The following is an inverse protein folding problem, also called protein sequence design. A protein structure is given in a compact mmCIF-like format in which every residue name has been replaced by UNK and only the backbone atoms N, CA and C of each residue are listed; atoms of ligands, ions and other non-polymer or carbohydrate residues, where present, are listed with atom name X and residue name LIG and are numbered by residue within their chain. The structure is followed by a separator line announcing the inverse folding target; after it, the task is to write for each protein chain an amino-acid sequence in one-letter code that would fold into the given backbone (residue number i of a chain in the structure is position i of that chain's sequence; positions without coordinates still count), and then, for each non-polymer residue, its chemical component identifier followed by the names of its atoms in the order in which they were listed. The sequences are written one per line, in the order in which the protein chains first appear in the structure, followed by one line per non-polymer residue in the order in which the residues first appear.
data_IF_547785427174
#
_entry.id   IF_547785427174
#
_cell.length_a   1.000
_cell.length_b   1.000
_cell.length_c   1.000
_cell.angle_alpha   90.00
_cell.angle_beta   90.00
_cell.angle_gamma   90.00
#
_symmetry.space_group_name_H-M   'P 1'
#
loop_
_entity.id
_entity.type
_entity.pdbx_description
1 polymer ?
#
# COMPACT_ATOMS: atom_id res chain seq x y z
N UNK A 1 -83.44 25.94 -7.97
CA UNK A 1 -82.63 24.99 -7.55
C UNK A 1 -81.53 24.76 -8.86
N UNK A 2 -80.48 24.37 -8.02
CA UNK A 2 -79.39 24.33 -6.71
C UNK A 2 -78.22 24.30 -7.18
N UNK A 3 -77.40 25.71 -6.81
CA UNK A 3 -75.73 25.55 -6.62
C UNK A 3 -75.38 24.29 -6.51
N UNK A 4 -74.76 23.60 -6.97
CA UNK A 4 -74.04 22.40 -6.86
C UNK A 4 -72.52 22.76 -5.89
N UNK A 5 -72.32 22.85 -5.19
CA UNK A 5 -71.30 23.22 -3.64
C UNK A 5 -70.31 21.64 -4.22
N UNK A 6 -68.99 22.26 -4.09
CA UNK A 6 -67.76 21.25 -3.70
C UNK A 6 -66.64 21.42 -4.43
N UNK A 7 -65.62 21.55 -5.83
CA UNK A 7 -64.99 21.58 -6.14
C UNK A 7 -63.06 22.00 -5.21
N UNK A 8 -64.00 23.02 -4.13
CA UNK A 8 -62.77 23.30 -2.96
C UNK A 8 -62.33 21.93 -2.01
N UNK A 9 -63.39 21.27 -1.86
CA UNK A 9 -63.04 20.17 -0.97
C UNK A 9 -62.37 19.40 -0.88
N UNK A 10 -62.39 18.97 -2.11
CA UNK A 10 -61.67 18.07 -3.02
C UNK A 10 -60.15 17.77 -3.38
N UNK A 11 -59.64 19.43 -2.88
CA UNK A 11 -58.28 19.46 -3.81
C UNK A 11 -57.86 19.60 -2.48
N UNK A 12 -57.99 20.52 -1.19
CA UNK A 12 -58.08 19.96 0.22
C UNK A 12 -57.81 18.61 0.53
N UNK A 13 -58.58 17.77 0.47
CA UNK A 13 -58.49 16.44 0.53
C UNK A 13 -57.24 15.94 0.51
N UNK A 14 -56.89 15.90 -1.03
CA UNK A 14 -55.69 15.30 -1.72
C UNK A 14 -54.52 16.08 -1.25
N UNK A 15 -54.70 17.23 -0.87
CA UNK A 15 -53.31 17.84 -0.45
C UNK A 15 -53.24 17.25 1.28
N UNK A 16 -53.88 17.08 1.93
CA UNK A 16 -54.09 16.29 3.13
C UNK A 16 -53.59 15.09 2.88
N UNK A 17 -54.00 14.44 1.53
CA UNK A 17 -53.90 12.61 1.91
C UNK A 17 -51.95 13.23 1.24
N UNK A 18 -51.60 13.88 0.64
CA UNK A 18 -50.19 13.78 0.26
C UNK A 18 -48.97 14.28 0.96
N UNK A 19 -49.63 14.85 2.47
CA UNK A 19 -48.68 15.52 3.37
C UNK A 19 -48.68 14.29 3.82
N UNK A 20 -49.94 13.92 4.53
CA UNK A 20 -49.96 12.71 5.40
C UNK A 20 -49.23 11.17 5.32
N UNK A 21 -49.19 10.85 3.17
CA UNK A 21 -48.42 10.19 2.77
C UNK A 21 -46.75 10.86 2.70
N UNK A 22 -46.32 11.43 2.39
CA UNK A 22 -44.81 12.16 2.83
C UNK A 22 -44.30 11.62 4.18
N UNK A 23 -44.97 12.33 5.10
CA UNK A 23 -45.03 12.18 6.38
C UNK A 23 -44.90 10.58 7.05
N UNK A 24 -45.75 10.01 6.62
CA UNK A 24 -45.70 7.96 6.64
C UNK A 24 -44.44 7.63 6.18
N UNK A 25 -43.59 8.18 5.07
CA UNK A 25 -42.63 7.95 4.30
C UNK A 25 -41.56 8.38 5.26
N UNK A 26 -41.27 9.65 5.62
CA UNK A 26 -40.61 9.75 6.32
C UNK A 26 -40.32 9.13 8.10
N UNK A 27 -41.28 8.98 8.47
CA UNK A 27 -41.57 8.30 9.83
C UNK A 27 -40.98 7.13 9.49
N UNK A 28 -41.37 5.91 8.39
CA UNK A 28 -40.54 4.94 8.24
C UNK A 28 -39.46 4.79 7.61
N UNK A 29 -38.59 5.86 7.38
CA UNK A 29 -37.02 6.29 7.51
C UNK A 29 -36.26 6.68 8.30
N UNK A 30 -37.39 7.51 9.49
CA UNK A 30 -36.81 7.97 10.63
C UNK A 30 -36.94 6.45 11.79
N UNK A 31 -37.89 5.46 12.16
CA UNK A 31 -37.79 4.59 12.26
C UNK A 31 -36.97 3.32 12.27
N UNK A 32 -37.02 2.83 10.84
CA UNK A 32 -35.91 2.27 10.00
C UNK A 32 -34.36 2.89 10.45
N UNK A 33 -34.39 3.83 10.38
CA UNK A 33 -32.76 4.53 10.59
C UNK A 33 -32.46 4.56 12.12
N UNK A 34 -33.41 4.22 13.14
CA UNK A 34 -33.33 4.51 14.57
C UNK A 34 -32.96 2.38 14.87
N UNK A 35 -33.57 1.93 13.86
CA UNK A 35 -33.77 0.34 14.06
C UNK A 35 -32.33 -0.11 13.75
N UNK A 36 -31.71 0.40 12.50
CA UNK A 36 -30.39 -0.12 12.03
C UNK A 36 -29.64 0.54 13.40
N UNK A 37 -29.79 1.79 13.61
CA UNK A 37 -28.84 2.45 14.77
C UNK A 37 -28.90 1.16 16.35
N UNK A 38 -29.99 1.21 16.48
CA UNK A 38 -29.77 0.03 17.47
C UNK A 38 -29.16 -1.27 17.55
N UNK A 39 -29.38 -1.99 16.06
CA UNK A 39 -29.11 -2.96 15.79
C UNK A 39 -27.15 -2.93 15.66
N UNK A 40 -26.98 -1.83 15.11
CA UNK A 40 -24.89 -2.00 15.10
C UNK A 40 -24.54 -1.14 16.12
N UNK A 41 -25.52 -0.40 17.44
CA UNK A 41 -24.92 -0.30 18.79
C UNK A 41 -24.71 -1.26 19.94
N UNK A 42 -25.89 -2.54 19.93
CA UNK A 42 -26.29 -2.99 21.07
C UNK A 42 -25.60 -5.10 20.85
N UNK A 43 -25.43 -4.87 19.27
CA UNK A 43 -24.50 -6.40 19.39
C UNK A 43 -23.11 -6.03 19.24
N UNK A 44 -22.47 -6.30 20.71
CA UNK A 44 -21.15 -7.02 20.46
C UNK A 44 -21.50 -8.20 19.86
N UNK A 45 -20.36 -8.19 19.15
CA UNK A 45 -20.24 -9.54 19.12
C UNK A 45 -18.97 -10.40 19.87
N UNK A 46 -19.71 -11.05 20.81
CA UNK A 46 -18.70 -12.01 21.68
C UNK A 46 -18.31 -13.15 21.13
N UNK A 47 -16.69 -12.59 20.65
CA UNK A 47 -15.87 -13.29 20.40
C UNK A 47 -15.42 -14.05 21.17
N UNK A 48 -15.52 -15.33 21.13
CA UNK A 48 -15.08 -16.95 22.27
C UNK A 48 -13.38 -16.60 21.41
N UNK A 49 -12.56 -15.96 22.16
CA UNK A 49 -11.34 -15.97 21.84
C UNK A 49 -10.70 -17.33 22.25
N UNK A 50 -10.40 -18.29 21.26
CA UNK A 50 -9.39 -18.83 21.18
C UNK A 50 -8.18 -18.20 20.82
N UNK A 51 -6.84 -18.06 21.98
CA UNK A 51 -5.87 -16.93 21.75
C UNK A 51 -4.95 -17.61 21.02
N UNK A 52 -4.70 -17.06 19.84
CA UNK A 52 -3.70 -16.94 19.24
C UNK A 52 -3.16 -15.44 19.36
N UNK A 53 -1.85 -15.51 19.68
CA UNK A 53 -1.00 -14.71 20.50
C UNK A 53 -1.26 -13.12 19.37
N UNK A 54 -2.02 -11.68 19.64
CA UNK A 54 -1.89 -10.66 19.26
C UNK A 54 -0.22 -10.39 19.60
N UNK A 55 0.62 -10.33 18.62
CA UNK A 55 1.72 -9.55 18.36
C UNK A 55 1.44 -7.87 17.82
N UNK A 56 0.75 -7.35 19.18
CA UNK A 56 0.89 -5.70 18.79
C UNK A 56 2.16 -5.24 19.09
N UNK A 57 2.35 -4.22 18.35
CA UNK A 57 3.90 -3.61 18.94
C UNK A 57 4.04 -3.02 19.95
N UNK A 58 5.09 -3.69 21.21
CA UNK A 58 5.58 -3.61 22.32
C UNK A 58 5.80 -1.93 22.51
N UNK A 59 5.01 -1.50 22.81
CA UNK A 59 6.13 0.49 23.33
C UNK A 59 6.50 -0.09 24.44
N UNK A 60 7.92 -0.35 24.01
CA UNK A 60 9.52 -0.21 24.77
C UNK A 60 10.04 1.16 25.46
N UNK A 61 9.59 1.56 26.23
CA UNK A 61 9.41 3.05 27.27
C UNK A 61 10.87 3.61 27.25
N UNK A 62 12.07 2.85 27.73
CA UNK A 62 13.18 2.93 27.66
C UNK A 62 14.31 1.79 27.50
N UNK A 63 14.95 1.55 26.38
CA UNK A 63 15.92 0.32 26.30
C UNK A 63 16.78 0.93 25.39
N UNK A 64 18.65 0.79 26.02
CA UNK A 64 19.62 0.88 25.41
C UNK A 64 19.12 0.45 23.67
N UNK A 65 18.69 -0.39 23.16
CA UNK A 65 18.63 -0.60 21.92
C UNK A 65 17.22 0.82 21.06
N UNK A 66 16.77 1.43 21.89
CA UNK A 66 15.76 2.15 21.23
C UNK A 66 16.51 3.22 21.28
N UNK A 67 17.72 4.10 21.87
CA UNK A 67 18.46 5.37 21.57
C UNK A 67 19.34 4.81 20.81
N UNK A 68 20.20 3.63 20.92
CA UNK A 68 20.73 3.39 19.41
C UNK A 68 19.80 3.03 18.40
N UNK A 69 18.93 3.04 17.93
CA UNK A 69 18.08 2.79 17.06
C UNK A 69 17.89 4.41 16.17
N UNK A 70 17.10 4.65 17.79
CA UNK A 70 17.19 6.59 17.44
C UNK A 70 18.39 7.12 16.63
N UNK A 71 19.50 6.78 17.20
CA UNK A 71 21.13 7.19 17.11
C UNK A 71 21.54 6.94 15.30
N UNK A 72 21.49 5.80 15.34
CA UNK A 72 21.53 4.89 13.51
C UNK A 72 20.38 5.69 12.70
N UNK A 73 19.28 5.57 13.32
CA UNK A 73 17.68 6.07 12.23
C UNK A 73 18.09 7.74 11.77
N UNK A 74 18.82 8.30 12.75
CA UNK A 74 19.02 9.86 12.61
C UNK A 74 19.91 10.15 12.26
N UNK A 75 21.08 9.26 12.15
CA UNK A 75 22.75 9.41 11.37
C UNK A 75 22.29 9.35 10.18
N UNK A 76 21.57 8.06 9.85
CA UNK A 76 21.24 8.01 8.43
C UNK A 76 20.42 8.74 7.31
N UNK A 77 19.38 9.63 8.13
CA UNK A 77 18.54 10.19 7.53
C UNK A 77 19.14 11.22 7.12
N UNK A 78 19.84 11.98 8.20
CA UNK A 78 20.50 13.42 8.66
C UNK A 78 22.24 13.23 7.05
N UNK A 79 22.31 11.87 6.86
CA UNK A 79 23.40 12.03 6.13
C UNK A 79 22.71 12.01 4.53
N UNK A 80 21.25 11.16 4.38
CA UNK A 80 20.90 12.00 3.18
C UNK A 80 20.35 13.09 3.18
N UNK A 81 19.44 14.19 3.82
CA UNK A 81 20.04 15.25 4.29
C UNK A 81 21.09 15.91 3.27
N UNK A 82 22.12 15.85 3.82
CA UNK A 82 23.29 16.14 3.76
C UNK A 82 24.13 15.92 2.47
N UNK A 83 23.16 15.23 1.60
CA UNK A 83 23.62 14.53 0.24
C UNK A 83 24.74 13.61 0.82
N UNK A 84 25.42 13.38 1.65
CA UNK A 84 26.61 12.00 2.36
C UNK A 84 26.17 10.62 2.23
N UNK A 85 25.75 10.18 0.83
CA UNK A 85 25.01 9.58 0.29
C UNK A 85 26.25 7.99 0.91
N UNK A 86 27.57 8.00 0.87
CA UNK A 86 28.42 6.95 0.97
C UNK A 86 28.44 6.71 2.74
N UNK A 87 27.74 7.49 3.25
CA UNK A 87 27.40 7.01 5.08
C UNK A 87 26.37 6.61 5.10
N UNK A 88 24.97 6.84 4.26
CA UNK A 88 24.18 5.77 4.41
C UNK A 88 24.65 4.49 3.56
N UNK A 89 25.18 4.01 2.91
CA UNK A 89 25.81 3.26 2.26
C UNK A 89 26.13 2.30 3.12
N UNK A 90 27.10 3.01 4.03
CA UNK A 90 28.15 2.81 5.13
C UNK A 90 27.26 2.06 6.51
N UNK A 91 25.83 2.81 6.56
CA UNK A 91 25.11 2.28 7.78
C UNK A 91 24.04 1.17 7.32
N UNK A 92 23.87 0.68 5.41
CA UNK A 92 23.01 -0.39 5.30
C UNK A 92 23.80 -1.50 5.72
N UNK A 93 22.70 -2.58 5.68
CA UNK A 93 22.96 -3.94 6.10
C UNK A 93 23.25 -4.63 4.65
N UNK A 94 24.10 -5.22 4.65
CA UNK A 94 25.25 -5.93 3.40
C UNK A 94 24.16 -6.17 2.57
N UNK A 95 23.11 -7.35 3.13
CA UNK A 95 22.14 -7.90 1.70
C UNK A 95 21.53 -6.71 0.78
N UNK A 96 21.22 -5.50 1.66
CA UNK A 96 20.94 -4.42 0.53
C UNK A 96 21.99 -3.88 -0.04
N UNK A 97 23.36 -3.30 0.39
CA UNK A 97 24.36 -3.19 -0.26
C UNK A 97 24.61 -4.24 -1.15
N UNK A 98 24.28 -5.24 -1.59
CA UNK A 98 24.39 -6.45 -2.47
C UNK A 98 23.57 -5.85 -3.59
N UNK A 99 22.65 -5.22 -3.54
CA UNK A 99 21.37 -4.84 -4.42
C UNK A 99 21.92 -3.91 -5.55
N UNK A 100 23.12 -3.36 -5.07
CA UNK A 100 23.74 -2.29 -6.27
C UNK A 100 25.20 -2.62 -6.65
N UNK A 101 25.50 -2.61 -7.89
CA UNK A 101 26.99 -3.04 -8.09
C UNK A 101 28.31 -2.75 -7.19
N UNK A 102 28.25 -1.20 -6.92
CA UNK A 102 29.19 -0.91 -5.47
C UNK A 102 28.64 0.65 -5.12
N UNK A 103 29.09 0.85 -3.79
CA UNK A 103 28.72 2.22 -3.41
C UNK A 103 28.53 3.35 -4.33
N UNK A 104 29.92 3.53 -5.54
CA UNK A 104 29.32 4.80 -6.11
C UNK A 104 28.15 4.86 -7.16
N UNK A 105 27.69 3.60 -7.54
CA UNK A 105 26.17 3.22 -8.03
C UNK A 105 25.29 4.13 -7.44
N UNK A 106 25.38 3.48 -5.82
CA UNK A 106 24.09 4.07 -4.80
C UNK A 106 24.55 5.46 -4.38
N UNK A 107 25.37 6.22 -4.18
CA UNK A 107 25.32 7.67 -4.78
C UNK A 107 24.99 8.30 -5.42
N UNK A 108 25.50 7.91 -6.76
CA UNK A 108 25.04 8.52 -8.14
C UNK A 108 23.49 8.55 -8.22
N UNK A 109 23.07 7.04 -7.71
CA UNK A 109 21.33 7.37 -7.86
C UNK A 109 20.76 8.32 -6.76
N UNK A 110 21.23 8.46 -5.44
CA UNK A 110 20.53 9.10 -4.46
C UNK A 110 20.66 10.89 -5.11
N UNK A 111 21.77 10.95 -5.33
CA UNK A 111 22.34 12.64 -5.88
C UNK A 111 21.05 12.78 -7.43
N UNK A 112 21.04 11.68 -7.82
CA UNK A 112 20.04 12.07 -9.02
C UNK A 112 18.56 12.06 -8.80
N UNK A 113 18.31 11.06 -7.81
CA UNK A 113 17.15 11.38 -7.35
C UNK A 113 16.43 12.49 -6.27
N UNK A 114 17.36 13.32 -5.68
CA UNK A 114 17.11 14.48 -5.18
C UNK A 114 17.54 15.21 -5.34
N UNK A 115 18.10 15.83 -6.94
CA UNK A 115 18.65 16.65 -7.59
C UNK A 115 17.85 18.06 -7.27
N UNK A 116 16.72 17.83 -7.69
CA UNK A 116 15.66 19.02 -8.06
C UNK A 116 15.02 19.44 -6.69
N UNK A 117 15.24 19.16 -5.63
CA UNK A 117 14.50 19.46 -4.55
C UNK A 117 15.40 19.80 -3.17
N UNK A 118 14.82 20.28 -2.14
CA UNK A 118 15.84 21.10 -0.93
C UNK A 118 15.29 20.28 0.10
N UNK A 119 16.07 19.75 0.43
CA UNK A 119 15.92 18.29 1.49
C UNK A 119 15.85 19.57 3.14
N UNK A 120 14.84 19.64 3.87
CA UNK A 120 14.90 20.72 4.91
C UNK A 120 15.21 20.02 6.48
N UNK A 121 14.81 18.74 6.45
CA UNK A 121 14.55 18.89 8.07
C UNK A 121 13.43 17.27 7.85
N UNK A 122 13.35 16.97 9.11
CA UNK A 122 12.83 15.31 9.39
C UNK A 122 12.08 15.06 10.68
N UNK A 123 11.05 14.83 10.78
CA UNK A 123 10.77 14.18 12.19
C UNK A 123 11.11 12.07 12.00
N UNK A 124 11.64 12.12 13.74
CA UNK A 124 11.40 10.62 13.85
C UNK A 124 10.14 10.28 14.62
N UNK A 125 9.35 9.42 14.03
CA UNK A 125 8.09 8.86 15.25
C UNK A 125 8.30 8.38 16.02
N UNK A 126 7.01 7.53 16.69
CA UNK A 126 7.57 6.29 17.72
C UNK A 126 7.65 4.83 17.28
N UNK A 127 9.10 4.65 18.36
CA UNK A 127 9.59 3.50 17.95
C UNK A 127 8.91 2.06 18.68
N UNK A 128 8.59 1.36 17.57
CA UNK A 128 7.95 -0.02 17.71
C UNK A 128 8.87 -1.25 17.53
N UNK A 129 8.85 -1.93 18.01
CA UNK A 129 9.45 -3.25 18.41
C UNK A 129 8.79 -4.61 17.14
N UNK A 130 9.61 -5.19 16.20
CA UNK A 130 8.75 -5.98 15.58
C UNK A 130 9.54 -7.82 15.67
N UNK A 131 8.76 -8.70 16.36
CA UNK A 131 9.84 -10.10 16.28
C UNK A 131 9.92 -10.22 14.61
N UNK A 132 9.64 -10.04 13.29
CA UNK A 132 10.04 -10.49 12.29
C UNK A 132 9.60 -9.66 11.22
N UNK A 133 9.98 -9.28 10.29
CA UNK A 133 9.20 -8.48 8.99
C UNK A 133 10.51 -8.65 7.59
N UNK A 134 9.88 -8.42 6.93
CA UNK A 134 10.62 -9.26 5.49
C UNK A 134 10.02 -8.08 4.33
N UNK A 135 11.76 -8.13 3.95
CA UNK A 135 11.85 -6.83 2.85
C UNK A 135 11.42 -6.97 1.87
N UNK A 136 10.17 -6.32 1.10
CA UNK A 136 10.08 -6.84 -0.57
C UNK A 136 10.62 -6.61 -1.60
N UNK A 137 11.58 -5.92 -1.44
CA UNK A 137 12.79 -5.77 -2.42
C UNK A 137 13.90 -6.99 -2.24
N UNK A 138 14.29 -8.16 -1.48
CA UNK A 138 14.85 -8.92 -1.51
C UNK A 138 14.24 -9.71 -1.30
N UNK A 139 13.16 -10.42 -0.69
CA UNK A 139 12.29 -11.06 0.59
C UNK A 139 13.18 -11.83 1.57
N UNK A 140 14.05 -11.51 2.06
CA UNK A 140 15.03 -11.90 3.13
C UNK A 140 14.41 -10.98 4.85
N UNK A 141 14.01 -12.33 5.47
CA UNK A 141 13.60 -11.90 6.99
C UNK A 141 14.37 -10.90 7.81
N UNK A 142 14.25 -10.39 7.88
CA UNK A 142 15.22 -9.98 9.50
C UNK A 142 14.16 -10.13 10.83
N UNK A 143 14.90 -10.68 11.87
CA UNK A 143 14.31 -10.83 13.04
C UNK A 143 14.60 -9.67 14.44
N UNK A 144 13.77 -9.44 15.18
CA UNK A 144 13.86 -8.16 16.63
C UNK A 144 14.61 -6.89 15.63
N UNK A 145 13.82 -6.75 14.94
CA UNK A 145 13.97 -5.24 14.70
C UNK A 145 13.08 -4.00 15.15
N UNK A 146 13.92 -3.41 15.10
CA UNK A 146 12.83 -1.51 15.22
C UNK A 146 12.81 -0.94 14.22
N UNK A 147 11.30 -0.15 14.09
CA UNK A 147 10.95 0.24 13.29
C UNK A 147 10.47 1.77 13.62
N UNK A 148 10.82 2.96 12.80
CA UNK A 148 10.04 4.27 13.08
C UNK A 148 9.68 4.69 11.98
N UNK A 149 8.37 5.63 12.10
CA UNK A 149 8.08 6.26 10.29
C UNK A 149 9.03 7.55 11.06
N UNK A 150 9.42 8.08 9.23
CA UNK A 150 10.70 9.03 9.04
C UNK A 150 9.40 9.97 8.40
N UNK A 151 9.11 11.44 8.63
CA UNK A 151 8.63 12.23 8.04
C UNK A 151 9.46 13.43 7.77
N UNK A 152 9.59 13.40 5.90
CA UNK A 152 10.95 14.11 5.81
C UNK A 152 9.96 15.60 4.89
N UNK A 153 10.76 16.56 5.52
CA UNK A 153 10.41 17.81 4.90
C UNK A 153 11.59 17.88 3.85
N UNK A 154 10.60 17.93 2.28
CA UNK A 154 11.02 18.14 1.10
C UNK A 154 10.29 19.29 0.34
N UNK A 155 11.13 20.33 -0.33
CA UNK A 155 10.28 21.12 -1.59
C UNK A 155 11.15 21.01 -2.33
N UNK A 156 10.75 21.87 -3.91
CA UNK A 156 11.19 21.78 -5.09
C UNK A 156 11.83 22.93 -4.99
N UNK A 157 13.61 22.86 -5.66
CA UNK A 157 14.20 24.06 -5.56
C UNK A 157 13.97 25.02 -6.16
N UNK A 158 13.95 26.85 -6.13
CA UNK A 158 13.52 27.77 -6.32
C UNK A 158 13.57 27.54 -7.73
N UNK A 159 12.70 28.92 -8.63
CA UNK A 159 12.19 28.74 -9.96
C UNK A 159 11.84 27.54 -10.74
N UNK A 160 11.90 26.45 -9.78
CA UNK A 160 10.67 25.20 -10.45
C UNK A 160 9.49 25.07 -9.99
N UNK A 161 9.09 25.81 -9.13
CA UNK A 161 7.84 26.04 -8.82
C UNK A 161 6.18 26.43 -9.89
N UNK A 162 7.08 27.23 -10.82
CA UNK A 162 5.95 27.75 -11.69
C UNK A 162 6.21 27.10 -12.99
N UNK A 163 6.38 25.75 -12.89
CA UNK A 163 6.74 24.89 -14.38
C UNK A 163 5.12 24.17 -14.49
N UNK A 164 4.54 23.96 -15.36
CA UNK A 164 3.31 23.07 -15.81
C UNK A 164 3.80 21.59 -15.15
N UNK A 165 3.92 21.21 -13.95
CA UNK A 165 4.30 19.48 -12.99
C UNK A 165 2.70 19.01 -12.76
N UNK A 166 2.83 17.91 -12.48
CA UNK A 166 1.87 17.40 -11.81
C UNK A 166 2.01 17.91 -10.40
N UNK A 167 0.92 18.05 -9.71
CA UNK A 167 0.65 17.98 -8.55
C UNK A 167 1.64 17.78 -7.56
N UNK A 168 1.83 16.52 -7.64
CA UNK A 168 2.75 15.81 -6.71
C UNK A 168 4.07 15.73 -6.15
N UNK A 169 4.31 16.32 -7.92
CA UNK A 169 5.51 16.93 -7.89
C UNK A 169 5.80 18.10 -6.86
N UNK A 170 4.93 19.05 -7.88
CA UNK A 170 4.90 20.23 -7.18
C UNK A 170 4.74 20.24 -5.32
N UNK A 171 4.34 19.54 -4.83
CA UNK A 171 3.91 19.30 -3.36
C UNK A 171 4.38 17.49 -3.16
N UNK A 172 5.27 17.62 -2.85
CA UNK A 172 5.60 16.24 -2.69
C UNK A 172 6.24 15.81 -1.22
N UNK A 173 5.67 16.91 -0.13
CA UNK A 173 6.01 16.62 1.05
C UNK A 173 4.79 15.70 2.07
N UNK A 174 3.82 15.71 1.26
CA UNK A 174 2.61 14.80 1.75
C UNK A 174 2.91 13.57 1.27
N UNK A 175 3.97 12.88 0.47
CA UNK A 175 4.20 11.89 0.07
C UNK A 175 4.99 11.26 1.04
N UNK A 176 6.32 11.87 1.67
CA UNK A 176 7.01 11.67 2.90
C UNK A 176 6.52 11.45 4.12
N UNK A 177 5.46 11.51 4.26
CA UNK A 177 4.77 11.27 5.07
C UNK A 177 5.36 9.95 6.39
N UNK A 178 5.77 9.41 7.40
CA UNK A 178 5.68 8.24 8.25
C UNK A 178 6.03 7.33 7.54
N UNK A 179 7.21 7.72 6.55
CA UNK A 179 7.58 6.47 5.76
C UNK A 179 8.52 5.69 6.50
N UNK A 180 8.06 4.30 6.37
CA UNK A 180 9.10 3.13 7.02
C UNK A 180 10.53 3.44 7.30
N UNK A 181 10.93 3.49 8.65
CA UNK A 181 12.76 2.89 8.80
C UNK A 181 12.80 2.38 9.74
N UNK A 182 13.82 0.87 9.32
CA UNK A 182 13.90 -0.11 9.66
C UNK A 182 15.16 -0.69 10.03
N UNK A 183 15.55 -0.63 11.08
CA UNK A 183 16.79 -1.58 11.64
C UNK A 183 17.22 -2.73 12.27
N UNK A 184 18.08 -3.59 11.75
CA UNK A 184 18.34 -4.58 12.73
C UNK A 184 19.84 -4.78 13.71
N UNK A 185 19.71 -5.10 15.16
CA UNK A 185 20.50 -5.20 15.78
C UNK A 185 21.98 -6.76 15.12
N UNK A 186 22.62 -6.64 14.81
CA UNK A 186 23.11 -7.97 14.46
C UNK A 186 23.96 -8.02 15.85
N UNK A 187 23.95 -9.69 16.32
CA UNK A 187 23.76 -10.43 17.30
C UNK A 187 25.50 -10.72 17.13
N UNK A 188 26.61 -10.03 17.07
CA UNK A 188 27.74 -10.09 17.31
C UNK A 188 28.93 -9.35 18.39
N UNK A 189 29.97 -9.89 18.42
CA UNK A 189 31.35 -8.96 19.39
C UNK A 189 31.24 -8.03 18.27
N UNK A 190 30.30 -6.47 18.93
CA UNK A 190 30.56 -5.03 18.37
C UNK A 190 29.06 -4.76 18.49
N UNK A 191 27.63 -5.24 18.73
CA UNK A 191 26.86 -4.54 18.92
C UNK A 191 25.91 -3.68 17.88
N UNK A 192 26.75 -3.84 16.40
CA UNK A 192 26.64 -2.96 15.08
C UNK A 192 24.89 -3.33 14.82
N UNK A 193 24.18 -1.79 14.45
CA UNK A 193 22.39 -2.05 13.87
C UNK A 193 22.65 -1.40 12.37
N UNK A 194 22.29 -1.60 11.81
CA UNK A 194 22.02 -1.71 10.53
C UNK A 194 20.54 -1.20 9.72
N UNK A 195 20.81 -0.53 8.91
CA UNK A 195 19.27 -0.08 8.28
C UNK A 195 19.16 -1.21 7.40
N UNK A 196 17.64 -1.70 7.28
CA UNK A 196 17.31 -2.31 6.55
C UNK A 196 15.84 -2.08 5.83
N UNK A 197 15.75 -0.88 6.36
CA UNK A 197 14.59 -0.04 5.06
C UNK A 197 15.20 1.51 5.83
N UNK A 198 15.29 1.95 4.47
CA UNK A 198 15.90 3.27 4.73
C UNK A 198 14.67 4.78 5.49
N UNK A 199 13.54 4.24 5.10
CA UNK A 199 12.93 5.34 5.12
C UNK A 199 13.11 6.40 3.44
N UNK A 200 13.19 7.61 3.53
CA UNK A 200 13.05 8.68 2.67
C UNK A 200 14.00 7.73 1.97
N UNK A 201 15.18 7.26 1.88
CA UNK A 201 16.06 7.02 1.65
C UNK A 201 16.67 5.58 1.30
N UNK A 202 15.51 4.61 1.16
CA UNK A 202 15.19 3.14 0.16
C UNK A 202 14.63 3.26 -0.98
N UNK A 203 14.69 2.16 -1.83
CA UNK A 203 14.24 2.36 -3.36
C UNK A 203 12.47 1.48 -2.80
N UNK A 204 11.89 1.44 -1.72
CA UNK A 204 10.53 1.65 -0.93
C UNK A 204 10.15 3.32 -1.06
N UNK A 205 10.85 4.27 -0.79
CA UNK A 205 9.91 5.42 -0.72
C UNK A 205 9.41 5.80 -1.66
N UNK A 206 8.31 6.99 -1.17
CA UNK A 206 7.38 7.08 -2.33
C UNK A 206 8.46 8.16 -3.72
N UNK A 207 7.77 7.37 -4.87
CA UNK A 207 8.55 7.68 -6.30
C UNK A 207 8.80 9.32 -6.07
N UNK A 208 9.68 10.15 -6.90
CA UNK A 208 9.51 11.51 -7.47
C UNK A 208 10.35 11.19 -8.49
N UNK A 209 9.33 11.80 -9.76
CA UNK A 209 9.48 11.75 -11.01
C UNK A 209 10.48 12.31 -11.26
N UNK A 210 11.28 12.77 -12.24
CA UNK A 210 12.08 13.53 -12.60
C UNK A 210 11.77 14.23 -13.51
N UNK A 211 11.88 15.76 -12.95
CA UNK A 211 10.93 16.39 -14.37
C UNK A 211 11.72 17.17 -15.35
N UNK A 212 12.62 15.92 -15.65
CA UNK A 212 13.32 16.23 -17.19
C UNK A 212 13.55 14.50 -17.66
N UNK A 213 12.60 13.75 -17.71
CA UNK A 213 12.68 12.43 -18.21
C UNK A 213 13.78 12.20 -18.85
N UNK A 214 14.59 11.10 -18.71
CA UNK A 214 15.42 10.34 -19.61
C UNK A 214 14.23 9.18 -20.18
N UNK A 215 15.23 8.48 -21.16
CA UNK A 215 14.76 7.97 -22.41
C UNK A 215 15.39 6.84 -21.68
N UNK A 216 14.75 5.43 -21.03
CA UNK A 216 15.50 4.19 -20.97
C UNK A 216 14.00 3.47 -20.98
N UNK A 217 14.62 2.11 -21.79
CA UNK A 217 13.96 1.04 -21.42
C UNK A 217 14.54 -0.02 -20.74
N UNK A 218 13.64 -0.41 -19.89
CA UNK A 218 13.41 -1.73 -19.29
C UNK A 218 12.66 -2.96 -19.78
N UNK A 219 13.38 -4.22 -19.61
CA UNK A 219 12.10 -5.22 -19.96
C UNK A 219 11.49 -5.75 -18.81
N UNK A 220 10.56 -5.61 -18.20
CA UNK A 220 9.86 -6.67 -16.77
C UNK A 220 8.21 -7.13 -17.49
N UNK A 221 8.14 -8.83 -17.36
CA UNK A 221 6.83 -9.20 -17.50
C UNK A 221 6.19 -8.69 -16.08
N UNK A 222 5.11 -8.66 -16.04
CA UNK A 222 4.07 -8.64 -15.07
C UNK A 222 2.93 -9.58 -15.48
N UNK A 223 2.81 -10.48 -15.17
CA UNK A 223 1.56 -11.39 -15.01
C UNK A 223 0.68 -10.84 -14.17
N UNK A 224 -0.61 -11.35 -14.57
CA UNK A 224 -2.04 -10.83 -13.79
C UNK A 224 -2.24 -11.86 -13.74
N UNK A 225 -3.17 -11.99 -12.34
CA UNK A 225 -3.69 -13.63 -11.96
C UNK A 225 -5.24 -12.44 -11.14
N UNK A 226 -5.74 -13.52 -10.97
CA UNK A 226 -7.07 -12.99 -10.28
C UNK A 226 -7.75 -14.39 -9.13
N UNK A 227 -8.44 -15.11 -10.10
CA UNK A 227 -8.09 -16.16 -8.34
C UNK A 227 -7.20 -17.36 -9.16
N UNK A 228 -6.73 -17.67 -7.85
CA UNK A 228 -5.67 -18.87 -6.85
C UNK A 228 -6.73 -19.95 -6.02
N UNK A 229 -7.80 -20.47 -7.29
CA UNK A 229 -8.97 -21.71 -6.38
C UNK A 229 -8.79 -22.65 -6.90
N UNK A 230 -9.13 -23.69 -5.92
CA UNK A 230 -9.82 -25.13 -6.46
C UNK A 230 -10.98 -25.54 -6.38
N UNK A 231 -12.12 -24.14 -6.60
CA UNK A 231 -13.48 -24.36 -6.84
C UNK A 231 -13.93 -24.50 -8.12
N UNK A 232 -14.06 -25.68 -8.53
CA UNK A 232 -14.75 -25.50 -9.84
C UNK A 232 -15.79 -24.36 -9.97
N UNK A 233 -14.63 -23.97 -11.25
CA UNK A 233 -16.10 -22.93 -11.88
C UNK A 233 -16.11 -23.29 -13.32
N UNK A 234 -17.68 -22.76 -13.70
CA UNK A 234 -18.55 -23.67 -14.93
C UNK A 234 -19.06 -22.54 -15.71
N UNK A 235 -18.94 -21.20 -15.48
CA UNK A 235 -18.83 -19.93 -16.32
C UNK A 235 -17.41 -19.65 -16.78
N UNK A 236 -17.40 -19.34 -18.37
CA UNK A 236 -16.52 -19.12 -18.97
C UNK A 236 -15.82 -18.40 -18.82
N UNK A 237 -16.22 -17.25 -18.21
CA UNK A 237 -15.03 -15.81 -18.09
C UNK A 237 -14.47 -16.00 -16.43
N UNK A 238 -15.44 -16.51 -15.67
CA UNK A 238 -14.72 -17.22 -14.26
C UNK A 238 -13.94 -18.22 -14.40
N UNK A 239 -13.93 -18.93 -14.82
CA UNK A 239 -13.00 -19.85 -15.21
C UNK A 239 -11.66 -19.54 -16.01
N UNK A 240 -11.99 -18.72 -17.14
CA UNK A 240 -10.66 -17.94 -17.66
C UNK A 240 -9.46 -16.99 -16.33
N UNK A 241 -10.42 -16.46 -15.22
CA UNK A 241 -9.46 -16.10 -14.49
C UNK A 241 -8.74 -16.66 -13.32
N UNK A 242 -9.34 -17.79 -13.26
CA UNK A 242 -9.21 -19.16 -12.12
C UNK A 242 -7.34 -19.89 -12.64
N UNK A 243 -6.32 -19.82 -11.68
CA UNK A 243 -5.54 -20.71 -11.89
C UNK A 243 -5.81 -21.56 -10.43
N UNK A 244 -5.47 -22.97 -10.84
CA UNK A 244 -5.60 -23.89 -9.73
C UNK A 244 -4.60 -23.87 -8.65
N UNK A 245 -4.48 -24.05 -7.87
CA UNK A 245 -3.16 -23.57 -6.84
C UNK A 245 -1.90 -24.96 -7.16
N UNK A 246 -2.19 -26.13 -7.55
CA UNK A 246 -0.87 -27.06 -8.07
C UNK A 246 -0.37 -26.14 -9.58
N UNK A 247 -1.49 -25.80 -10.04
CA UNK A 247 -0.54 -24.96 -11.69
C UNK A 247 0.00 -24.21 -11.30
N UNK A 248 -0.37 -22.92 -10.51
CA UNK A 248 -0.01 -21.89 -9.89
C UNK A 248 1.65 -22.36 -9.15
N UNK A 249 1.77 -23.35 -8.52
CA UNK A 249 3.13 -24.06 -7.85
C UNK A 249 3.82 -24.06 -8.38
N UNK A 250 3.69 -24.92 -9.85
CA UNK A 250 4.57 -24.93 -10.46
C UNK A 250 4.87 -24.20 -11.74
N UNK A 251 4.19 -23.26 -11.65
CA UNK A 251 4.20 -22.27 -12.40
C UNK A 251 5.61 -20.69 -11.60
N UNK A 252 5.53 -20.88 -10.24
CA UNK A 252 6.43 -20.41 -9.34
C UNK A 252 7.71 -21.04 -9.31
N UNK A 253 7.52 -22.56 -9.17
CA UNK A 253 8.62 -23.50 -9.34
C UNK A 253 9.70 -23.37 -10.45
N UNK A 254 8.80 -23.24 -11.60
CA UNK A 254 9.43 -22.76 -13.16
C UNK A 254 10.08 -21.72 -12.92
N UNK A 255 9.55 -20.35 -12.17
CA UNK A 255 9.96 -19.17 -11.95
C UNK A 255 11.43 -19.15 -11.37
N UNK A 256 11.11 -19.93 -10.54
CA UNK A 256 12.59 -19.86 -9.51
C UNK A 256 13.31 -20.96 -10.03
N UNK A 257 13.36 -21.95 -10.67
CA UNK A 257 14.45 -22.82 -11.11
C UNK A 257 14.90 -22.18 -12.81
N UNK A 258 14.08 -21.26 -13.40
CA UNK A 258 14.63 -20.28 -14.43
C UNK A 258 15.71 -19.45 -13.69
N UNK A 259 15.75 -18.83 -12.47
CA UNK A 259 16.32 -18.01 -11.62
C UNK A 259 15.80 -16.46 -12.51
N UNK A 260 14.51 -16.44 -12.14
CA UNK A 260 13.54 -15.21 -11.80
C UNK A 260 13.22 -14.36 -10.35
N UNK A 261 13.94 -13.14 -11.06
CA UNK A 261 13.70 -12.25 -9.42
C UNK A 261 12.33 -11.26 -9.19
N UNK A 262 11.59 -11.55 -8.32
CA UNK A 262 10.28 -10.44 -8.14
C UNK A 262 11.05 -9.50 -7.59
N UNK A 263 10.35 -8.44 -7.86
CA UNK A 263 10.75 -6.70 -8.05
C UNK A 263 9.56 -6.20 -7.62
N UNK A 264 9.82 -4.71 -6.84
CA UNK A 264 8.63 -4.26 -6.90
C UNK A 264 8.23 -2.88 -7.85
N UNK A 265 7.00 -2.29 -7.61
CA UNK A 265 6.90 -1.45 -8.55
C UNK A 265 7.88 -0.58 -8.20
N UNK A 266 8.49 0.05 -7.24
CA UNK A 266 9.08 1.09 -6.98
C UNK A 266 10.62 0.46 -7.26
N UNK A 267 11.04 -0.17 -7.36
CA UNK A 267 12.05 -0.71 -8.18
C UNK A 267 11.83 -0.22 -9.52
N UNK A 268 11.25 -1.14 -10.22
CA UNK A 268 10.71 -0.92 -11.64
C UNK A 268 10.82 1.26 -12.21
N UNK A 269 9.97 1.73 -11.35
CA UNK A 269 10.33 3.24 -11.48
C UNK A 269 11.62 3.77 -11.41
N UNK A 270 12.53 3.44 -10.19
CA UNK A 270 13.86 3.58 -10.04
C UNK A 270 14.75 3.23 -11.45
N UNK A 271 14.48 2.22 -11.42
CA UNK A 271 15.01 1.81 -12.86
C UNK A 271 14.83 2.35 -14.01
N UNK A 272 13.61 3.16 -14.04
CA UNK A 272 12.75 3.67 -15.51
C UNK A 272 13.94 5.01 -15.16
N UNK A 273 13.17 5.38 -13.93
CA UNK A 273 13.67 7.14 -13.89
C UNK A 273 14.93 7.65 -13.87
N UNK A 274 15.82 6.84 -12.60
CA UNK A 274 17.14 6.91 -12.17
C UNK A 274 18.63 5.81 -12.54
N UNK A 275 17.80 4.67 -13.46
CA UNK A 275 18.45 4.33 -13.63
C UNK A 275 18.84 3.02 -12.41
N UNK A 276 18.12 2.61 -11.29
CA UNK A 276 18.33 2.45 -10.14
C UNK A 276 18.57 0.75 -10.78
N UNK A 277 19.33 -0.14 -9.68
CA UNK A 277 19.53 -1.20 -10.02
C UNK A 277 18.28 -2.36 -10.21
N UNK A 278 18.35 -3.39 -11.42
CA UNK A 278 16.86 -4.45 -10.90
C UNK A 278 17.68 -5.59 -11.32
N UNK A 279 17.83 -7.08 -10.66
CA UNK A 279 17.90 -7.97 -10.50
C UNK A 279 18.13 -8.14 -11.68
N UNK A 280 18.93 -9.72 -12.19
CA UNK A 280 19.15 -10.34 -13.42
C UNK A 280 17.29 -10.88 -13.40
N UNK A 281 16.71 -11.41 -14.72
CA UNK A 281 15.50 -11.99 -14.79
C UNK A 281 14.30 -11.14 -14.27
N UNK A 282 14.14 -9.59 -14.08
CA UNK A 282 12.93 -9.45 -12.82
C UNK A 282 11.58 -9.68 -13.27
N UNK A 283 10.99 -9.78 -12.51
CA UNK A 283 9.31 -10.00 -12.97
C UNK A 283 8.14 -9.49 -11.78
N UNK A 284 6.82 -9.14 -12.03
CA UNK A 284 6.49 -8.23 -10.95
C UNK A 284 4.84 -9.78 -11.05
N UNK A 285 4.40 -10.14 -9.79
CA UNK A 285 3.62 -10.73 -9.98
C UNK A 285 2.29 -10.13 -9.38
N UNK A 286 1.41 -9.96 -10.42
CA UNK A 286 -0.09 -8.78 -10.07
C UNK A 286 -0.95 -9.86 -9.92
N UNK A 287 -2.15 -9.44 -8.60
CA UNK A 287 -3.39 -10.30 -8.43
C UNK A 287 -4.35 -9.31 -8.31
N UNK A 288 -4.84 -9.10 -8.93
CA UNK A 288 -6.31 -8.21 -8.84
C UNK A 288 -7.38 -8.40 -7.58
N UNK A 289 -8.73 -7.46 -8.02
CA UNK A 289 -9.68 -7.76 -6.78
C UNK A 289 -9.49 -8.00 -5.37
N UNK A 290 -8.92 -8.45 -4.55
CA UNK A 290 -8.22 -8.66 -3.59
C UNK A 290 -9.23 -10.00 -3.49
N UNK A 291 -9.24 -10.50 -3.92
CA UNK A 291 -10.21 -12.16 -3.19
C UNK A 291 -9.42 -13.32 -2.10
N UNK A 292 -10.12 -13.45 -1.12
CA UNK A 292 -9.41 -14.03 0.08
C UNK A 292 -8.93 -15.30 -0.44
N UNK A 293 -9.04 -15.76 -1.42
CA UNK A 293 -8.22 -17.19 -2.01
C UNK A 293 -6.76 -16.73 -2.46
N UNK A 294 -6.32 -15.81 -2.64
CA UNK A 294 -5.12 -15.11 -3.34
C UNK A 294 -4.47 -15.01 -1.66
N UNK A 295 -4.86 -14.84 -0.35
CA UNK A 295 -4.46 -15.13 0.72
C UNK A 295 -4.26 -16.72 1.31
N UNK A 296 -5.52 -17.54 1.04
CA UNK A 296 -5.37 -18.68 1.38
C UNK A 296 -4.45 -19.44 0.59
N UNK A 297 -4.26 -19.02 -0.50
CA UNK A 297 -3.26 -20.27 -1.47
C UNK A 297 -1.68 -19.69 -2.03
N UNK A 298 -2.27 -18.63 -2.82
CA UNK A 298 -1.53 -17.72 -3.66
C UNK A 298 0.13 -16.86 -2.48
N UNK A 299 -0.05 -16.72 -1.39
CA UNK A 299 0.58 -15.76 -0.81
C UNK A 299 1.44 -17.23 0.00
N UNK A 300 0.41 -18.25 0.78
CA UNK A 300 1.72 -19.60 1.09
C UNK A 300 2.89 -19.98 -0.32
N UNK A 301 2.25 -19.50 -1.51
CA UNK A 301 2.91 -20.14 -2.30
C UNK A 301 4.46 -19.38 -2.57
N UNK A 302 3.93 -18.15 -2.39
CA UNK A 302 4.93 -17.21 -2.82
C UNK A 302 6.00 -17.07 -1.91
N UNK A 303 5.77 -17.08 -0.75
CA UNK A 303 6.30 -16.75 0.80
C UNK A 303 7.62 -18.14 0.27
N UNK A 304 6.85 -19.30 0.18
CA UNK A 304 7.65 -20.86 -0.23
C UNK A 304 9.09 -20.28 -0.81
N UNK A 305 8.57 -19.68 -1.90
CA UNK A 305 9.59 -19.25 -3.69
C UNK A 305 10.66 -18.61 -2.78
N UNK A 306 10.03 -17.53 -2.05
CA UNK A 306 10.68 -16.11 -1.58
C UNK A 306 10.98 -15.20 -2.84
N UNK A 307 9.30 -15.09 -3.21
CA UNK A 307 8.86 -14.44 -4.53
C UNK A 307 7.75 -13.00 -3.36
N UNK A 308 8.09 -12.03 -3.93
CA UNK A 308 6.91 -10.94 -3.74
C UNK A 308 5.88 -10.96 -4.56
N UNK A 309 4.66 -10.29 -4.13
CA UNK A 309 3.77 -10.28 -5.17
C UNK A 309 2.82 -9.18 -4.78
N UNK A 310 1.99 -8.13 -5.94
CA UNK A 310 1.45 -6.99 -5.87
C UNK A 310 -0.14 -6.87 -6.11
N UNK A 311 -0.59 -6.89 -4.86
CA UNK A 311 -2.15 -7.43 -4.33
C UNK A 311 -3.06 -6.01 -5.03
N UNK A 312 -3.96 -5.69 -6.21
CA UNK A 312 -4.91 -4.48 -6.19
C UNK A 312 -5.85 -4.82 -5.57
N UNK A 313 -6.37 -4.24 -4.54
CA UNK A 313 -7.46 -4.13 -3.37
C UNK A 313 -8.62 -3.35 -4.17
N UNK A 314 -9.76 -4.21 -4.36
CA UNK A 314 -10.82 -3.48 -4.22
C UNK A 314 -11.56 -2.65 -2.68
N UNK A 315 -11.42 -1.24 -2.52
CA UNK A 315 -11.50 -1.16 -0.86
C UNK A 315 -12.54 -0.91 -0.50
N UNK A 316 -13.83 -1.05 -1.44
CA UNK A 316 -14.99 -0.98 -1.06
C UNK A 316 -15.28 -2.56 -0.55
N UNK A 317 -14.87 -3.79 -0.81
CA UNK A 317 -14.96 -4.78 -0.49
C UNK A 317 -14.21 -5.55 0.87
N UNK A 318 -13.70 -5.06 0.86
CA UNK A 318 -12.23 -5.66 2.49
C UNK A 318 -13.80 -6.17 3.29
N UNK A 319 -13.25 -7.57 3.62
CA UNK A 319 -13.55 -8.05 4.99
C UNK A 319 -15.34 -8.85 4.34
N UNK A 320 -15.73 -8.51 2.96
CA UNK A 320 -16.93 -9.01 2.69
C UNK A 320 -16.47 -10.44 2.25
N UNK A 321 -17.38 -11.11 1.95
CA UNK A 321 -17.63 -13.05 1.60
C UNK A 321 -16.59 -13.30 0.76
N UNK A 322 -15.49 -13.64 0.88
CA UNK A 322 -14.71 -14.07 -0.47
C UNK A 322 -13.66 -12.64 -0.77
N UNK A 323 -13.50 -11.93 0.16
CA UNK A 323 -12.67 -11.00 -0.06
C UNK A 323 -11.66 -11.23 1.19
N UNK A 324 -10.48 -10.54 0.58
CA UNK A 324 -9.53 -10.44 2.04
C UNK A 324 -9.85 -9.31 3.39
N UNK A 325 -9.84 -9.57 4.23
CA UNK A 325 -9.51 -8.95 5.67
C UNK A 325 -8.55 -8.25 5.41
N UNK A 326 -8.07 -6.91 6.49
CA UNK A 326 -7.42 -5.94 6.80
C UNK A 326 -6.49 -6.27 7.75
N UNK A 327 -6.58 -7.55 8.47
CA UNK A 327 -5.86 -8.37 9.49
C UNK A 327 -4.80 -9.34 8.57
N UNK A 328 -5.74 -9.81 7.22
CA UNK A 328 -5.09 -10.59 6.73
C UNK A 328 -3.92 -10.01 5.29
N UNK A 329 -4.40 -8.85 4.79
CA UNK A 329 -3.12 -7.91 4.02
C UNK A 329 -2.40 -7.35 5.12
N UNK A 330 -2.49 -7.06 6.61
CA UNK A 330 -1.43 -6.53 7.17
C UNK A 330 -0.33 -7.87 7.71
N UNK A 331 -1.01 -8.77 7.61
CA UNK A 331 0.01 -9.88 7.86
C UNK A 331 1.03 -10.03 6.50
N UNK A 332 0.19 -10.06 5.15
CA UNK A 332 0.95 -10.45 3.94
C UNK A 332 1.89 -9.13 3.72
N UNK A 333 1.77 -7.81 4.11
CA UNK A 333 2.59 -6.48 4.09
C UNK A 333 4.03 -6.60 4.93
N UNK A 334 3.64 -7.20 6.16
CA UNK A 334 5.04 -7.63 7.08
C UNK A 334 5.43 -9.04 6.11
N UNK A 335 5.13 -9.86 5.65
CA UNK A 335 5.92 -10.80 5.00
C UNK A 335 6.22 -10.44 3.54
N UNK A 336 6.09 -9.22 2.81
CA UNK A 336 7.20 -9.08 1.45
C UNK A 336 6.20 -8.95 0.84
N UNK A 337 4.99 -8.86 0.97
CA UNK A 337 4.30 -8.46 0.00
C UNK A 337 3.51 -6.86 -0.36
N UNK A 338 3.27 -6.49 -1.36
CA UNK A 338 2.76 -5.58 -1.69
C UNK A 338 1.21 -5.26 -1.64
N UNK A 339 0.52 -4.09 -1.46
CA UNK A 339 -0.79 -3.52 -1.68
C UNK A 339 -0.95 -2.12 -2.74
N UNK A 340 -1.96 -2.71 -3.35
CA UNK A 340 -2.30 -1.41 -4.50
C UNK A 340 -3.96 -1.68 -4.84
N UNK A 341 -3.77 0.16 -4.61
CA UNK A 341 -5.96 0.52 -5.16
C UNK A 341 -5.84 0.08 -6.12
N UNK A 342 -7.31 -1.43 -6.33
CA UNK A 342 -8.29 -1.57 -7.86
C UNK A 342 -9.56 -0.55 -7.36
N UNK A 343 -9.52 0.80 -6.71
CA UNK A 343 -10.85 1.64 -7.19
C UNK A 343 -11.53 1.28 -5.82
N UNK A 344 -12.38 1.75 -5.45
CA UNK A 344 -13.34 1.61 -4.09
C UNK A 344 -14.03 0.58 -4.78
N UNK A 345 -15.15 0.87 -5.69
CA UNK A 345 -16.40 0.47 -6.39
C UNK A 345 -15.96 -1.10 -7.32
N UNK A 346 -14.81 -0.99 -7.89
CA UNK A 346 -14.59 -1.81 -9.30
C UNK A 346 -15.49 -1.17 -10.48
N UNK A 347 -15.21 -0.18 -10.58
CA UNK A 347 -15.96 0.50 -11.40
C UNK A 347 -15.34 0.96 -13.13
N UNK A 348 -16.04 0.67 -14.40
CA UNK A 348 -15.35 1.42 -15.59
C UNK A 348 -14.68 2.73 -15.30
N UNK A 349 -13.53 3.06 -15.18
CA UNK A 349 -13.30 4.22 -14.57
C UNK A 349 -13.18 4.71 -16.67
N UNK A 350 -13.33 4.13 -17.15
CA UNK A 350 -13.13 5.09 -18.93
C UNK A 350 -14.74 5.48 -19.39
N UNK A 351 -15.33 4.88 -18.79
CA UNK A 351 -17.28 5.37 -18.21
C UNK A 351 -17.16 6.39 -17.18
N UNK A 352 -16.69 6.49 -16.14
CA UNK A 352 -16.95 7.38 -15.21
C UNK A 352 -15.93 8.65 -15.43
N UNK A 353 -15.22 8.62 -16.04
CA UNK A 353 -14.32 9.33 -16.67
C UNK A 353 -15.30 10.69 -17.40
N UNK A 354 -15.89 9.96 -18.54
CA UNK A 354 -16.63 10.71 -19.32
C UNK A 354 -18.47 11.34 -18.80
N UNK A 355 -18.24 10.84 -17.84
CA UNK A 355 -19.58 10.85 -17.19
C UNK A 355 -19.41 11.78 -15.66
N UNK A 356 -18.19 12.11 -14.90
CA UNK A 356 -18.05 12.63 -14.02
C UNK A 356 -16.38 12.66 -13.49
N UNK A 357 -16.06 13.90 -13.87
CA UNK A 357 -14.39 13.69 -13.52
C UNK A 357 -14.49 13.90 -11.73
N UNK A 358 -15.36 14.39 -11.29
CA UNK A 358 -15.33 14.10 -9.77
C UNK A 358 -15.14 12.89 -9.12
N UNK A 359 -16.46 11.69 -9.84
CA UNK A 359 -16.63 10.29 -9.47
C UNK A 359 -15.01 9.61 -9.61
N UNK A 360 -14.37 9.88 -11.22
CA UNK A 360 -13.49 9.54 -11.67
C UNK A 360 -12.24 9.46 -10.06
N UNK A 361 -12.15 10.85 -9.59
CA UNK A 361 -10.78 11.26 -9.12
C UNK A 361 -11.49 10.64 -7.27
N UNK A 362 -12.93 10.75 -6.82
CA UNK A 362 -13.25 9.92 -5.76
C UNK A 362 -12.53 8.49 -5.74
N UNK A 363 -13.06 7.87 -6.51
CA UNK A 363 -12.37 6.35 -6.68
C UNK A 363 -11.27 6.33 -6.82
N UNK A 364 -10.22 6.93 -7.27
CA UNK A 364 -9.03 6.45 -7.20
C UNK A 364 -8.71 7.37 -5.89
N UNK A 365 -8.91 8.32 -5.57
CA UNK A 365 -7.88 9.15 -4.34
C UNK A 365 -8.28 8.62 -3.06
N UNK A 366 -9.65 8.45 -2.65
CA UNK A 366 -9.90 7.80 -1.42
C UNK A 366 -9.87 5.99 -1.52
N UNK A 367 -9.27 5.55 -2.69
CA UNK A 367 -8.98 4.32 -2.50
C UNK A 367 -7.36 3.92 -2.30
N UNK A 368 -7.14 5.06 -2.70
CA UNK A 368 -5.44 5.22 -2.43
C UNK A 368 -5.16 5.41 -1.04
N UNK A 369 -5.57 6.32 -0.18
CA UNK A 369 -5.43 6.47 1.07
C UNK A 369 -6.38 5.50 2.06
N UNK A 370 -6.95 4.90 1.96
CA UNK A 370 -8.16 3.54 2.46
C UNK A 370 -6.89 2.50 2.42
#
# INVERSE_FOLDING_TARGET
MEAIPGHEGQRRSMQLAKILFVATILSLFLAGGLFAYLLFFTNTPTTNSHILAKQEPVIVTSNPDIDAFKTIARQYVKAGIQGKYEQNWSLLHPSLRALWPNQRAFTAFWRAHYRDYILKGFTLGKVSQLSAWVNPETMIQYTNVLKAGVSLQIELKPGLQGAQLPPEVLHSAPLFQNVPLIAQRTGGAGNVWSIVEGGPFDLEAPILPPLQPVSRTVQVPIPMFHHISNVPVYEALARSLEVNPTLFTQQMDYLKAQGYHTITFNQLFNALYYGGPLPAKPIILTFDDGYDDAYKFAYPILKAHGFSGMFYIITGKIGWGGQMTWRQMSEMLQNGMQMGSHTIHHVDMGQVLNESLVQAQQELQISQIT
#
